data_IF_498724184610
#
_entry.id   IF_498724184610
#
_cell.length_a   1.000
_cell.length_b   1.000
_cell.length_c   1.000
_cell.angle_alpha   90.00
_cell.angle_beta   90.00
_cell.angle_gamma   90.00
#
_symmetry.space_group_name_H-M   'P 1'
#
loop_
_entity.id
_entity.type
_entity.pdbx_description
1 polymer ?
#
# COMPACT_ATOMS: atom_id res chain seq x y z
N UNK A 1 -1.82 25.37 7.01
CA UNK A 1 -1.71 23.95 6.02
C UNK A 1 -0.63 24.52 5.63
N UNK A 2 0.91 24.32 6.24
CA UNK A 2 2.02 24.02 6.02
C UNK A 2 2.67 23.97 4.44
N UNK A 3 3.05 24.91 3.79
CA UNK A 3 3.22 24.69 2.09
C UNK A 3 4.46 23.49 2.07
N UNK A 4 4.01 22.31 1.72
CA UNK A 4 5.56 21.25 1.18
C UNK A 4 6.57 21.80 0.45
N UNK A 5 6.70 22.88 0.13
CA UNK A 5 7.96 23.86 -0.64
C UNK A 5 8.62 24.01 0.42
N UNK A 6 8.32 24.48 1.90
CA UNK A 6 8.98 25.05 3.16
C UNK A 6 9.67 23.93 3.61
N UNK A 7 9.14 22.78 3.67
CA UNK A 7 10.04 21.44 3.94
C UNK A 7 11.00 20.93 3.14
N UNK A 8 11.05 21.54 1.89
CA UNK A 8 11.97 20.92 0.43
C UNK A 8 11.71 19.27 0.28
N UNK A 9 9.86 19.15 0.34
CA UNK A 9 9.46 18.17 -0.35
C UNK A 9 8.86 18.60 -1.54
N UNK A 10 9.84 17.95 -2.34
CA UNK A 10 9.64 17.83 -4.02
C UNK A 10 7.83 16.77 -4.25
N UNK A 11 6.91 17.80 -4.77
CA UNK A 11 5.91 16.73 -5.07
C UNK A 11 5.94 16.41 -6.42
N UNK A 12 5.34 14.88 -6.56
CA UNK A 12 5.48 14.60 -7.60
C UNK A 12 4.16 14.45 -8.37
N UNK A 13 4.48 14.35 -9.60
CA UNK A 13 2.79 14.47 -10.59
C UNK A 13 2.14 13.15 -10.76
N UNK A 14 0.92 13.15 -9.85
CA UNK A 14 -0.29 11.87 -10.22
C UNK A 14 -0.78 12.09 -10.91
N UNK A 15 -1.74 10.77 -12.11
CA UNK A 15 -2.37 10.68 -12.82
C UNK A 15 -3.67 10.62 -11.80
N UNK A 16 -4.93 11.06 -11.97
CA UNK A 16 -5.90 11.04 -11.43
C UNK A 16 -6.93 9.38 -11.90
N UNK A 17 -7.24 8.93 -11.26
CA UNK A 17 -7.85 7.20 -11.33
C UNK A 17 -6.78 6.12 -10.79
N UNK A 18 -5.23 6.26 -10.78
CA UNK A 18 -4.33 5.44 -10.68
C UNK A 18 -3.83 5.01 -9.48
N UNK A 19 -4.58 4.10 -9.12
CA UNK A 19 -4.82 3.20 -7.92
C UNK A 19 -3.19 1.93 -8.17
N UNK A 20 -3.18 1.71 -9.43
CA UNK A 20 -2.63 0.87 -9.56
C UNK A 20 -0.98 1.36 -9.67
N UNK A 21 -0.87 2.70 -9.87
CA UNK A 21 0.49 3.15 -9.61
C UNK A 21 0.68 3.35 -8.17
N UNK A 22 -0.17 3.19 -7.63
CA UNK A 22 -0.02 3.52 -5.69
C UNK A 22 0.63 2.27 -4.82
N UNK A 23 1.74 2.66 -5.17
CA UNK A 23 2.60 1.22 -4.46
C UNK A 23 2.21 0.97 -3.11
N UNK A 24 1.19 1.96 -2.20
CA UNK A 24 0.81 1.58 -0.74
C UNK A 24 -0.19 0.16 -1.03
N UNK A 25 -0.96 0.34 -2.02
CA UNK A 25 -2.13 -0.69 -2.38
C UNK A 25 -1.40 -2.04 -1.89
N UNK A 26 0.11 -2.02 -2.64
CA UNK A 26 0.48 -3.15 -2.60
C UNK A 26 0.40 -3.45 -1.04
N UNK A 27 1.19 -3.01 -0.09
CA UNK A 27 1.59 -2.90 1.37
C UNK A 27 0.10 -3.65 2.13
N UNK A 28 -0.81 -2.64 1.89
CA UNK A 28 -2.13 -2.92 2.05
C UNK A 28 -3.08 -4.71 1.80
N UNK A 29 -2.39 -4.84 0.95
CA UNK A 29 -2.81 -6.22 0.02
C UNK A 29 -1.86 -7.25 1.13
N UNK A 30 -0.62 -6.93 1.08
CA UNK A 30 0.37 -7.96 2.27
C UNK A 30 -0.06 -7.67 3.81
N UNK A 31 -0.59 -6.46 4.49
CA UNK A 31 -1.19 -6.77 5.45
C UNK A 31 -2.30 -7.40 5.97
N UNK A 32 -3.13 -7.27 5.02
CA UNK A 32 -4.41 -8.55 4.86
C UNK A 32 -4.21 -9.38 5.05
N UNK A 33 -3.19 -10.10 4.27
CA UNK A 33 -2.64 -11.32 3.91
C UNK A 33 -2.15 -11.87 4.90
N UNK A 34 -1.46 -11.20 5.82
CA UNK A 34 -0.63 -11.17 7.48
C UNK A 34 -1.55 -11.39 8.01
N UNK A 35 -2.75 -10.84 8.35
CA UNK A 35 -3.83 -10.44 8.89
C UNK A 35 -4.40 -11.99 9.32
N UNK A 36 -4.90 -12.35 7.56
CA UNK A 36 -5.59 -13.50 6.97
C UNK A 36 -4.89 -14.71 7.59
N UNK A 37 -3.96 -15.07 7.49
CA UNK A 37 -2.91 -15.75 8.20
C UNK A 37 -2.79 -15.93 9.47
N UNK A 38 -2.71 -15.19 10.17
CA UNK A 38 -1.77 -15.07 11.54
C UNK A 38 -3.43 -14.66 12.54
N UNK A 39 -4.28 -14.43 12.15
CA UNK A 39 -5.60 -13.70 12.93
C UNK A 39 -6.76 -14.36 12.16
N UNK A 40 -6.54 -15.77 11.73
CA UNK A 40 -8.10 -16.20 10.75
C UNK A 40 -9.49 -16.26 11.35
N UNK A 41 -9.39 -15.89 13.15
CA UNK A 41 -10.48 -15.38 13.31
C UNK A 41 -11.56 -14.10 14.23
N UNK A 42 -10.66 -13.07 13.33
CA UNK A 42 -10.83 -11.74 12.94
C UNK A 42 -11.42 -11.92 11.96
N UNK A 43 -11.81 -12.84 10.29
CA UNK A 43 -11.81 -13.52 9.54
C UNK A 43 -13.48 -12.80 9.65
N UNK A 44 -14.68 -12.10 9.23
CA UNK A 44 -15.85 -11.70 9.00
C UNK A 44 -16.22 -11.01 10.75
N UNK A 45 -15.05 -10.04 11.15
CA UNK A 45 -15.82 -8.88 12.00
C UNK A 45 -16.48 -9.06 13.51
N UNK A 46 -16.05 -10.42 13.42
CA UNK A 46 -16.16 -11.47 15.28
C UNK A 46 -15.47 -10.71 16.49
N UNK A 47 -14.23 -10.07 15.94
CA UNK A 47 -13.56 -8.85 17.51
C UNK A 47 -14.18 -7.55 17.28
N UNK A 48 -15.05 -7.31 18.08
CA UNK A 48 -15.22 -5.97 18.18
C UNK A 48 -14.44 -4.81 18.91
N UNK A 49 -13.05 -5.39 19.33
CA UNK A 49 -12.64 -4.54 20.56
C UNK A 49 -11.68 -3.99 19.73
N UNK A 50 -12.11 -2.08 19.64
CA UNK A 50 -11.04 -1.29 18.74
C UNK A 50 -9.59 -1.51 19.31
N UNK A 51 -9.46 -1.69 20.53
CA UNK A 51 -7.89 -1.50 20.98
C UNK A 51 -7.21 -2.98 20.71
N UNK A 52 -7.66 -4.08 20.53
CA UNK A 52 -7.41 -5.52 20.02
C UNK A 52 -7.06 -5.22 18.40
N UNK A 53 -8.27 -4.51 17.43
CA UNK A 53 -7.62 -4.45 16.40
C UNK A 53 -6.21 -3.14 16.16
N UNK A 54 -6.14 -2.35 16.80
CA UNK A 54 -5.44 -1.36 16.47
C UNK A 54 -3.90 -2.15 16.49
N UNK A 55 -4.03 -3.06 17.43
CA UNK A 55 -2.22 -3.64 17.94
C UNK A 55 -2.42 -4.58 16.83
N UNK A 56 -3.32 -5.65 16.01
CA UNK A 56 -3.25 -6.40 14.82
C UNK A 56 -2.96 -6.12 13.56
N UNK A 57 -3.42 -4.78 13.91
CA UNK A 57 -2.96 -3.69 12.51
C UNK A 57 -1.22 -3.13 12.52
N UNK A 58 -1.16 -2.93 13.78
CA UNK A 58 0.28 -2.75 13.80
C UNK A 58 1.12 -3.72 13.89
N UNK A 59 0.69 -5.10 13.86
CA UNK A 59 1.57 -6.15 13.91
C UNK A 59 1.85 -6.63 12.46
N UNK A 60 0.68 -5.92 11.77
CA UNK A 60 1.11 -6.38 10.45
C UNK A 60 1.77 -5.93 9.80
N UNK A 61 2.05 -4.35 10.26
CA UNK A 61 2.46 -3.31 9.57
C UNK A 61 3.89 -3.20 9.79
N UNK A 62 4.14 -3.83 11.12
CA UNK A 62 5.30 -4.25 11.81
C UNK A 62 6.31 -5.38 11.11
N UNK A 63 5.39 -6.67 10.28
CA UNK A 63 6.03 -7.71 9.48
C UNK A 63 6.36 -7.15 7.88
N UNK A 64 6.29 -5.99 7.81
CA UNK A 64 6.59 -5.65 5.93
C UNK A 64 7.67 -4.99 6.74
N UNK A 65 9.06 -5.38 5.69
CA UNK A 65 10.43 -5.55 5.44
C UNK A 65 10.68 -4.28 5.20
N UNK A 66 12.02 -4.10 5.48
CA UNK A 66 12.15 -2.63 4.00
C UNK A 66 12.60 -3.38 2.96
N UNK A 67 13.31 -4.45 2.70
CA UNK A 67 13.25 -5.36 1.74
C UNK A 67 12.00 -5.06 0.75
N UNK A 68 10.58 -5.70 1.31
CA UNK A 68 9.31 -5.97 0.81
C UNK A 68 9.12 -3.88 -0.28
N UNK A 69 9.80 -3.25 0.71
CA UNK A 69 9.70 -1.67 0.93
C UNK A 69 9.93 -1.27 -0.68
N UNK A 70 11.45 -1.67 -0.59
CA UNK A 70 12.40 -1.21 -1.73
C UNK A 70 12.14 -2.01 -2.71
N UNK A 71 11.24 -3.56 -3.06
CA UNK A 71 10.93 -4.28 -4.26
C UNK A 71 10.23 -3.34 -4.71
N UNK A 72 9.11 -2.97 -3.43
CA UNK A 72 8.01 -2.00 -4.36
C UNK A 72 8.64 -1.20 -5.18
N UNK A 73 9.86 0.07 -4.79
CA UNK A 73 9.80 0.94 -5.08
C UNK A 73 10.64 0.51 -6.45
N UNK A 74 11.55 -0.49 -6.90
CA UNK A 74 11.95 -0.91 -7.59
C UNK A 74 11.42 -1.59 -8.94
N UNK A 75 9.60 -1.74 -8.75
CA UNK A 75 8.91 -2.45 -9.74
C UNK A 75 8.07 -1.01 -10.41
N UNK A 76 8.12 -0.11 -9.46
CA UNK A 76 7.83 1.08 -9.86
C UNK A 76 7.79 1.45 -11.19
N UNK A 77 9.11 1.28 -12.27
CA UNK A 77 9.37 1.78 -13.75
C UNK A 77 8.46 0.80 -14.00
N UNK A 78 8.63 -0.39 -14.18
CA UNK A 78 7.38 -1.09 -14.80
C UNK A 78 6.33 -1.56 -14.76
N UNK A 79 5.71 -0.94 -13.76
CA UNK A 79 4.06 -0.51 -13.95
C UNK A 79 3.45 1.03 -14.20
N UNK A 80 4.98 1.47 -14.40
CA UNK A 80 4.33 2.97 -15.44
C UNK A 80 4.74 2.45 -16.81
N UNK A 81 5.42 1.27 -17.11
CA UNK A 81 5.47 1.40 -18.42
C UNK A 81 4.16 0.63 -18.64
N UNK A 82 3.67 -0.44 -17.71
CA UNK A 82 2.50 -1.06 -18.17
C UNK A 82 1.55 -0.38 -18.67
N UNK A 83 1.12 0.94 -17.93
CA UNK A 83 0.28 1.66 -17.94
C UNK A 83 0.78 2.29 -19.42
N UNK A 84 1.49 2.76 -19.95
CA UNK A 84 2.05 3.71 -21.52
C UNK A 84 1.42 2.07 -22.43
N UNK A 85 2.03 0.91 -22.25
CA UNK A 85 1.36 -0.23 -22.95
C UNK A 85 0.20 -0.22 -23.01
N UNK A 86 -0.79 -0.05 -21.81
CA UNK A 86 -2.46 0.13 -21.90
C UNK A 86 -2.87 1.47 -22.25
N UNK A 87 -2.18 2.21 -23.50
CA UNK A 87 -1.98 3.84 -23.67
C UNK A 87 -3.38 4.42 -22.78
N UNK A 88 -2.56 4.11 -20.98
CA UNK A 88 -3.23 4.99 -19.76
C UNK A 88 -4.41 4.07 -19.26
N UNK A 89 -4.97 2.77 -20.09
CA UNK A 89 -5.80 2.36 -19.33
C UNK A 89 -5.33 1.11 -18.13
N UNK A 90 -6.38 0.84 -17.34
CA UNK A 90 -5.71 0.19 -15.86
C UNK A 90 -4.50 -1.06 -16.16
N UNK A 91 -4.15 -1.35 -15.71
CA UNK A 91 -2.89 -2.54 -15.21
C UNK A 91 -3.41 -2.89 -14.10
N UNK A 92 -2.74 -4.34 -14.53
CA UNK A 92 -2.72 -5.30 -12.80
C UNK A 92 -2.31 -4.66 -11.52
N UNK A 93 -2.72 -5.07 -10.78
CA UNK A 93 -1.56 -4.95 -9.19
C UNK A 93 -1.44 -5.99 -8.73
#
# INVERSE_FOLDING_TARGET
MEDMSQRLIQSIFWPSNSPDLNLIEAVWNRMKDYIQRHHPNLGGGKQRNPDGFRNIVKEAWDSVSAEDLVRLIDIMPARCQAVKDADGGPTRN
#
